data_IF_452792527912
#
_entry.id   IF_452792527912
#
_cell.length_a   1.000
_cell.length_b   1.000
_cell.length_c   1.000
_cell.angle_alpha   90.00
_cell.angle_beta   90.00
_cell.angle_gamma   90.00
#
_symmetry.space_group_name_H-M   'P 1'
#
loop_
_entity.id
_entity.type
_entity.pdbx_description
1 polymer ?
#
# COMPACT_ATOMS: atom_id res chain seq x y z
N UNK A 1 -4.00 9.19 16.82
CA UNK A 1 -5.01 7.98 16.01
C UNK A 1 -5.23 7.65 14.88
N UNK A 2 -5.64 8.80 13.35
CA UNK A 2 -5.52 8.04 12.16
C UNK A 2 -4.08 8.05 11.55
N UNK A 3 -3.09 9.34 11.72
CA UNK A 3 -1.94 8.94 11.16
C UNK A 3 -1.07 8.16 12.01
N UNK A 4 -0.89 7.58 13.10
CA UNK A 4 0.09 6.93 13.56
C UNK A 4 -0.49 5.17 13.40
N UNK A 5 -1.87 5.07 13.39
CA UNK A 5 -2.17 3.90 12.24
C UNK A 5 -1.52 3.94 10.83
N UNK A 6 -2.05 4.68 10.16
CA UNK A 6 -1.98 4.43 8.79
C UNK A 6 0.20 4.38 8.48
N UNK A 7 0.79 5.31 9.53
CA UNK A 7 2.27 4.58 9.57
C UNK A 7 2.56 3.41 10.16
N UNK A 8 2.15 3.36 11.03
CA UNK A 8 2.34 1.94 11.33
C UNK A 8 1.77 0.95 10.00
N UNK A 9 0.54 0.68 9.49
CA UNK A 9 0.27 0.25 8.04
C UNK A 9 1.27 0.38 7.26
N UNK A 10 1.94 1.55 7.22
CA UNK A 10 3.30 1.75 5.90
C UNK A 10 4.60 0.90 6.58
N UNK A 11 5.04 0.90 7.22
CA UNK A 11 6.03 0.11 8.44
C UNK A 11 5.44 -1.81 8.16
N UNK A 12 4.65 -1.89 8.48
CA UNK A 12 4.14 -3.10 8.14
C UNK A 12 3.83 -3.99 7.11
N UNK A 13 3.32 -3.32 6.15
CA UNK A 13 3.59 -3.71 4.05
C UNK A 13 4.63 -3.04 3.71
N UNK A 14 5.39 -2.42 4.32
CA UNK A 14 6.89 -1.94 2.82
C UNK A 14 7.51 -3.39 2.89
N UNK A 15 7.83 -4.26 2.91
CA UNK A 15 8.17 -5.43 2.68
C UNK A 15 7.37 -6.04 1.34
N UNK A 16 5.71 -6.12 1.33
CA UNK A 16 5.03 -6.62 0.52
C UNK A 16 5.44 -5.26 -0.76
N UNK A 17 5.57 -4.08 -0.60
CA UNK A 17 5.17 -2.93 -1.48
C UNK A 17 6.69 -3.15 -2.21
N UNK A 18 7.61 -3.35 -1.66
CA UNK A 18 9.10 -3.82 -2.02
C UNK A 18 8.67 -4.75 -3.13
N UNK A 19 8.19 -6.08 -2.78
CA UNK A 19 8.77 -6.94 -3.60
C UNK A 19 7.24 -7.13 -4.65
N UNK A 20 6.35 -5.70 -4.58
CA UNK A 20 5.89 -5.65 -5.98
C UNK A 20 6.58 -4.59 -6.78
N UNK A 21 7.22 -4.14 -6.30
CA UNK A 21 8.19 -3.40 -6.87
C UNK A 21 8.92 -3.79 -7.79
N UNK A 22 9.74 -5.08 -6.79
CA UNK A 22 10.49 -5.51 -7.74
C UNK A 22 9.75 -6.58 -8.70
N UNK A 23 8.81 -6.60 -8.73
CA UNK A 23 8.14 -7.41 -9.93
C UNK A 23 7.98 -6.48 -10.73
N UNK A 24 8.36 -5.51 -11.08
CA UNK A 24 8.05 -4.25 -12.05
C UNK A 24 6.69 -3.37 -12.09
N UNK A 25 6.02 -3.23 -10.98
CA UNK A 25 4.70 -2.34 -10.57
C UNK A 25 5.01 -1.17 -10.25
N UNK A 26 5.08 -0.66 -11.06
CA UNK A 26 6.03 1.08 -10.95
C UNK A 26 4.54 2.19 -10.73
N UNK A 27 3.70 2.20 -11.08
CA UNK A 27 2.43 2.64 -10.77
C UNK A 27 1.72 2.28 -10.03
N UNK A 28 0.95 3.70 -9.02
CA UNK A 28 0.04 3.51 -7.87
C UNK A 28 -0.91 3.07 -8.31
N UNK A 29 -1.65 2.68 -9.34
CA UNK A 29 -3.23 2.26 -9.78
C UNK A 29 -2.28 0.28 -9.93
N UNK A 30 -1.28 -0.13 -10.35
CA UNK A 30 -0.88 -1.33 -10.45
C UNK A 30 -0.90 -1.60 -8.70
N UNK A 31 0.29 -0.75 -7.74
CA UNK A 31 -0.02 -1.36 -6.49
C UNK A 31 -1.07 -1.35 -6.10
N UNK A 32 -2.41 -0.57 -6.22
CA UNK A 32 -3.43 -1.08 -5.71
C UNK A 32 -3.93 -2.13 -6.04
N UNK A 33 -3.99 -2.15 -7.57
CA UNK A 33 -3.96 -3.68 -8.05
C UNK A 33 -3.83 -5.06 -7.34
N UNK A 34 -2.63 -5.26 -6.92
CA UNK A 34 -2.10 -6.12 -6.43
C UNK A 34 -1.92 -6.08 -4.99
N UNK A 35 -2.27 -5.22 -3.98
CA UNK A 35 -2.61 -4.74 -3.01
C UNK A 35 -4.26 -5.72 -3.04
N UNK A 36 -5.30 -5.13 -3.38
CA UNK A 36 -6.57 -6.10 -3.66
C UNK A 36 -6.60 -7.07 -4.21
N UNK A 37 -5.66 -7.60 -4.95
CA UNK A 37 -5.86 -9.17 -5.65
C UNK A 37 -5.19 -10.13 -4.57
N UNK A 38 -4.43 -9.06 -3.86
CA UNK A 38 -3.42 -10.16 -2.70
C UNK A 38 -4.80 -10.17 -1.05
N UNK A 39 -5.80 -9.58 -1.62
CA UNK A 39 -6.30 -9.24 -0.17
C UNK A 39 -6.00 -8.69 1.07
N UNK A 40 -5.03 -8.05 0.85
CA UNK A 40 -5.00 -6.65 1.50
C UNK A 40 -5.85 -6.03 2.19
N UNK A 41 -6.39 -5.36 3.02
CA UNK A 41 -7.17 -4.12 3.10
C UNK A 41 -6.16 -3.02 3.78
N UNK A 42 -6.98 -1.79 3.51
CA UNK A 42 -6.49 -0.32 4.21
C UNK A 42 -6.68 -0.94 5.60
N UNK A 43 -6.05 0.46 6.07
CA UNK A 43 -6.50 0.22 7.63
C UNK A 43 -7.47 0.66 8.45
N UNK A 44 -9.30 0.77 7.24
CA UNK A 44 -10.14 0.72 7.37
C UNK A 44 -10.54 -0.01 7.17
N UNK A 45 -10.23 -1.26 6.89
CA UNK A 45 -11.40 -2.17 6.18
C UNK A 45 -11.75 -2.10 4.47
N UNK A 46 -10.97 -1.09 3.95
CA UNK A 46 -11.47 -0.46 2.57
C UNK A 46 -10.67 -1.01 1.48
N UNK A 47 -11.12 -1.11 0.46
CA UNK A 47 -9.77 -1.48 -0.73
C UNK A 47 -8.91 -0.27 -1.03
N UNK A 48 -7.75 -0.39 -2.35
CA UNK A 48 -6.64 0.16 -2.39
C UNK A 48 -7.35 1.19 -3.50
N UNK A 49 -7.26 1.97 -3.54
CA UNK A 49 -7.21 3.34 -5.05
C UNK A 49 -5.80 3.40 -5.56
N UNK A 50 -5.94 4.22 -6.46
CA UNK A 50 -4.18 4.69 -6.93
C UNK A 50 -3.92 5.73 -5.59
N UNK A 51 -5.35 6.91 -5.26
CA UNK A 51 -4.76 7.82 -4.06
C UNK A 51 -4.39 7.18 -2.90
N UNK A 52 -5.19 6.15 -2.46
CA UNK A 52 -4.51 5.51 -1.06
C UNK A 52 -3.50 4.45 -1.27
N UNK A 53 -2.77 3.99 -2.17
CA UNK A 53 -1.60 3.17 -2.81
C UNK A 53 -0.41 4.48 -2.43
N UNK A 54 -0.98 5.65 -3.22
CA UNK A 54 0.29 6.76 -3.23
C UNK A 54 0.68 7.04 -2.33
N UNK A 55 -0.33 7.13 -1.45
CA UNK A 55 0.14 7.82 0.51
C UNK A 55 0.84 7.10 1.33
N UNK A 56 0.40 5.39 0.79
CA UNK A 56 1.22 4.56 1.44
C UNK A 56 2.85 4.65 1.00
N UNK A 57 2.97 4.42 -0.14
CA UNK A 57 4.44 4.33 -1.54
C UNK A 57 4.92 5.63 -0.83
N UNK A 58 4.49 7.01 -0.12
CA UNK A 58 4.90 8.49 -0.15
C UNK A 58 5.47 8.09 1.66
N UNK A 59 4.68 7.29 2.11
CA UNK A 59 5.69 6.63 3.62
C UNK A 59 7.01 5.80 3.94
N UNK A 60 6.79 4.68 2.86
CA UNK A 60 7.21 3.66 2.84
C UNK A 60 9.22 4.68 2.32
N UNK A 61 8.37 5.23 1.54
CA UNK A 61 9.99 6.13 1.17
C UNK A 61 10.25 6.12 -0.41
#
# INVERSE_FOLDING_TARGET
MRRERSARQAVELAPVVRDIWAAGVSTYAGLASVLNARGVPTINGRTWSSTTARRLALRIG
#
